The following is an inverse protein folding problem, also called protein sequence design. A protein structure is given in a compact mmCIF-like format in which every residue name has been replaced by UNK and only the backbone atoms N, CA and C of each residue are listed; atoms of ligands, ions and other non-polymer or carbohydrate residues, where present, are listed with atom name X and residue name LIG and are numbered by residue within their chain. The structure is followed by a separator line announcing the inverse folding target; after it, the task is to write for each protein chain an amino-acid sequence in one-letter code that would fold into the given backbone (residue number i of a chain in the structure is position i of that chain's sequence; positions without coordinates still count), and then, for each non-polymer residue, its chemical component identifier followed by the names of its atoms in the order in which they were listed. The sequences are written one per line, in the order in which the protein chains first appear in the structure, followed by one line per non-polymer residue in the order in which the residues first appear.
data_IF_927743173982
#
_entry.id   IF_927743173982
#
_cell.length_a   1.000
_cell.length_b   1.000
_cell.length_c   1.000
_cell.angle_alpha   90.00
_cell.angle_beta   90.00
_cell.angle_gamma   90.00
#
_symmetry.space_group_name_H-M   'P 1'
#
loop_
_entity.id
_entity.type
_entity.pdbx_description
1 polymer ?
#
# COMPACT_ATOMS: atom_id res chain seq x y z
N UNK A 1 -6.25 -17.39 -15.86
CA UNK A 1 -5.51 -16.44 -16.53
C UNK A 1 -6.31 -15.32 -16.90
N UNK A 2 -5.84 -14.30 -16.95
CA UNK A 2 -7.36 -13.10 -17.26
C UNK A 2 -7.44 -13.03 -18.99
N UNK A 3 -8.66 -12.46 -19.41
CA UNK A 3 -8.45 -12.02 -20.99
C UNK A 3 -7.66 -11.40 -21.28
N UNK A 4 -6.77 -11.39 -22.63
CA UNK A 4 -5.95 -10.38 -23.27
C UNK A 4 -6.15 -8.97 -23.00
N UNK A 5 -5.61 -8.13 -22.59
CA UNK A 5 -5.15 -6.52 -22.09
C UNK A 5 -5.50 -6.46 -20.69
N UNK A 6 -5.97 -7.29 -20.21
CA UNK A 6 -6.24 -7.01 -18.52
C UNK A 6 -5.26 -7.41 -17.95
N UNK A 7 -5.19 -6.80 -16.65
CA UNK A 7 -4.03 -6.83 -15.44
C UNK A 7 -5.01 -6.59 -14.18
N UNK A 8 -4.75 -8.05 -14.00
CA UNK A 8 -5.25 -7.75 -12.41
C UNK A 8 -4.84 -6.84 -11.23
N UNK A 9 -6.00 -6.58 -10.48
CA UNK A 9 -5.17 -5.05 -9.90
C UNK A 9 -5.86 -5.58 -8.07
N UNK A 10 -4.80 -5.04 -7.32
CA UNK A 10 -5.06 -5.16 -5.58
C UNK A 10 -5.18 -3.58 -5.18
N UNK A 11 -6.08 -3.32 -4.84
CA UNK A 11 -5.91 -1.99 -3.90
C UNK A 11 -5.67 -2.23 -2.10
N UNK A 12 -5.02 -2.25 -1.63
CA UNK A 12 -5.07 -2.44 0.06
C UNK A 12 -4.76 -1.25 0.86
N UNK A 13 -5.39 -0.85 2.22
CA UNK A 13 -4.84 -0.13 2.86
C UNK A 13 -3.74 -0.52 3.42
N UNK A 14 -2.68 0.71 3.57
CA UNK A 14 -1.82 0.32 4.51
C UNK A 14 -2.16 0.89 6.19
N UNK A 15 -3.21 2.13 6.34
CA UNK A 15 -3.87 1.73 7.79
C UNK A 15 -4.70 0.91 7.70
N UNK A 16 -5.37 1.09 9.31
CA UNK A 16 -6.57 -0.19 9.54
C UNK A 16 -7.69 0.53 9.03
N UNK A 17 -8.06 1.61 8.65
CA UNK A 17 -9.42 1.84 8.20
C UNK A 17 -8.60 2.73 6.54
N UNK A 18 -9.82 2.78 5.80
CA UNK A 18 -9.89 3.00 4.72
C UNK A 18 -10.44 4.97 4.27
N UNK A 19 -9.92 5.83 3.32
CA UNK A 19 -10.26 6.52 2.72
C UNK A 19 -10.75 7.56 4.09
N UNK A 20 -9.84 7.64 5.04
CA UNK A 20 -10.34 8.40 6.47
C UNK A 20 -8.70 9.56 6.67
N UNK A 21 -9.07 10.29 7.69
CA UNK A 21 -8.08 10.77 8.83
C UNK A 21 -7.70 10.31 9.13
N UNK A 22 -5.86 10.19 9.92
CA UNK A 22 -5.98 9.23 10.27
C UNK A 22 -6.22 9.16 11.56
N UNK A 23 -6.82 7.86 12.07
CA UNK A 23 -7.26 7.35 13.34
C UNK A 23 -5.69 6.78 14.10
N UNK A 24 -5.12 6.25 13.43
CA UNK A 24 -3.82 5.66 14.14
C UNK A 24 -2.63 5.90 13.51
N UNK A 25 -1.25 6.37 14.01
CA UNK A 25 -0.09 7.07 12.70
C UNK A 25 0.55 6.07 12.59
N UNK A 26 0.15 4.94 12.77
CA UNK A 26 1.79 3.49 12.33
C UNK A 26 0.80 2.87 11.34
N UNK A 27 1.46 2.10 10.68
CA UNK A 27 1.42 1.10 9.47
C UNK A 27 0.84 -0.20 10.31
N UNK A 28 -0.62 -0.60 9.58
CA UNK A 28 -0.76 -1.86 10.44
C UNK A 28 -0.14 -3.57 9.81
N UNK A 29 0.70 -2.97 9.03
CA UNK A 29 1.81 -4.25 8.62
C UNK A 29 3.13 -3.86 8.82
N UNK A 30 4.35 -5.28 8.88
CA UNK A 30 5.64 -4.88 8.89
C UNK A 30 5.93 -4.64 7.51
N UNK A 31 7.09 -4.15 7.19
CA UNK A 31 7.24 -3.51 6.29
C UNK A 31 7.82 -4.79 5.14
N UNK A 32 8.42 -5.76 6.13
CA UNK A 32 8.84 -7.58 5.11
C UNK A 32 7.47 -8.01 4.58
N UNK A 33 5.59 -7.67 4.84
CA UNK A 33 5.07 -8.18 4.52
C UNK A 33 4.92 -7.40 3.28
N UNK A 34 4.82 -5.86 3.74
CA UNK A 34 4.41 -4.86 2.94
C UNK A 34 5.41 -4.98 1.04
N UNK A 35 6.30 -5.40 1.31
CA UNK A 35 7.31 -5.62 0.37
C UNK A 35 7.56 -6.91 0.02
N UNK A 36 7.06 -8.31 0.50
CA UNK A 36 6.94 -9.72 -0.08
C UNK A 36 5.72 -9.33 -0.84
N UNK A 37 4.49 -8.84 -0.31
CA UNK A 37 3.32 -8.90 -0.80
C UNK A 37 3.03 -7.88 -2.04
N UNK A 38 3.72 -6.67 -2.18
CA UNK A 38 4.39 -6.30 -3.58
C UNK A 38 4.87 -6.89 -4.53
N UNK A 39 6.08 -7.50 -4.53
CA UNK A 39 6.53 -8.36 -5.09
C UNK A 39 6.19 -9.60 -6.04
N UNK A 40 5.34 -10.19 -4.99
CA UNK A 40 4.64 -11.45 -4.87
C UNK A 40 3.60 -10.67 -6.28
N UNK A 41 2.27 -10.14 -5.74
CA UNK A 41 1.80 -9.22 -7.07
C UNK A 41 2.02 -8.89 -8.34
N UNK A 42 3.47 -8.05 -8.22
CA UNK A 42 4.18 -7.68 -9.36
C UNK A 42 4.97 -8.31 -10.34
N UNK A 43 5.45 -9.62 -9.47
CA UNK A 43 5.91 -11.36 -10.34
C UNK A 43 5.03 -11.81 -10.78
N UNK A 44 3.46 -12.03 -10.62
CA UNK A 44 2.47 -12.16 -11.19
C UNK A 44 2.11 -11.37 -12.06
N UNK A 45 2.61 -10.55 -12.46
CA UNK A 45 2.03 -9.31 -13.88
C UNK A 45 0.93 -8.40 -13.10
N UNK A 46 0.73 -8.47 -11.90
CA UNK A 46 -0.59 -7.40 -11.61
C UNK A 46 -0.01 -6.61 -11.29
N UNK A 47 -1.14 -5.33 -10.73
CA UNK A 47 -0.61 -4.39 -10.08
C UNK A 47 -0.81 -3.97 -8.43
N UNK A 48 0.05 -3.25 -7.68
CA UNK A 48 -0.37 -3.43 -6.43
C UNK A 48 -0.73 -1.67 -6.05
N UNK A 49 -1.36 -1.68 -5.71
CA UNK A 49 -2.26 0.09 -5.15
C UNK A 49 -2.21 0.06 -3.09
N UNK A 50 -1.38 0.64 -2.80
CA UNK A 50 -1.39 1.10 -1.43
C UNK A 50 -1.72 2.48 -0.84
N UNK A 51 -3.01 2.18 -0.63
CA UNK A 51 -3.74 3.49 -0.10
C UNK A 51 -2.93 3.98 1.43
N UNK A 52 -2.93 5.09 1.57
CA UNK A 52 -2.23 5.04 3.25
C UNK A 52 -3.55 6.90 3.38
N UNK A 53 -3.49 6.36 4.90
CA UNK A 53 -4.48 7.44 5.27
C UNK A 53 -3.31 8.89 5.30
N UNK A 54 -4.74 10.07 5.55
CA UNK A 54 -4.26 11.69 5.48
C UNK A 54 -4.08 12.02 7.01
N UNK A 55 -3.36 12.83 7.31
CA UNK A 55 -3.73 13.95 8.85
C UNK A 55 -5.13 14.89 7.74
N UNK A 56 -5.29 15.70 9.53
CA UNK A 56 -6.19 16.91 9.19
C UNK A 56 -5.95 18.07 8.35
N UNK A 57 -4.45 18.06 7.63
CA UNK A 57 -3.59 19.03 6.85
C UNK A 57 -3.46 18.14 5.30
N UNK A 58 -3.90 17.12 5.21
CA UNK A 58 -3.69 16.65 4.32
C UNK A 58 -2.48 15.91 3.75
N UNK A 59 -1.35 15.90 5.11
CA UNK A 59 -0.38 15.40 4.99
C UNK A 59 -0.14 13.55 5.20
N UNK A 60 0.60 13.08 4.74
CA UNK A 60 1.17 11.42 4.83
C UNK A 60 1.55 11.52 6.32
N UNK A 61 1.61 10.61 7.11
CA UNK A 61 1.91 10.94 8.26
C UNK A 61 3.59 9.94 8.48
N UNK A 62 4.83 10.17 8.65
CA UNK A 62 5.99 10.22 7.99
C UNK A 62 6.29 8.47 8.26
N UNK A 63 5.27 7.68 9.32
CA UNK A 63 5.72 6.50 9.53
C UNK A 63 4.99 5.36 7.94
N UNK A 64 3.68 5.74 7.52
CA UNK A 64 3.88 5.84 6.03
C UNK A 64 4.35 5.82 5.09
N UNK A 65 5.04 6.80 5.14
CA UNK A 65 6.21 7.57 4.31
C UNK A 65 7.43 6.52 4.55
N UNK A 66 7.64 6.47 5.51
CA UNK A 66 9.27 5.54 6.33
C UNK A 66 8.28 3.77 5.13
N UNK A 67 7.63 3.14 5.47
CA UNK A 67 7.30 2.13 4.92
C UNK A 67 6.99 2.37 3.67
N UNK A 68 6.26 3.36 2.66
CA UNK A 68 6.54 3.17 1.50
C UNK A 68 7.88 3.28 0.65
N UNK A 69 8.57 3.91 1.53
CA UNK A 69 10.12 3.91 1.15
C UNK A 69 10.92 2.83 0.77
N UNK A 70 10.38 1.51 1.50
CA UNK A 70 10.79 0.33 1.77
C UNK A 70 10.67 -0.05 0.39
N UNK A 71 9.50 0.22 -0.38
CA UNK A 71 9.41 -0.57 -1.79
C UNK A 71 10.12 0.03 -3.11
N UNK A 72 10.83 1.34 -2.95
CA UNK A 72 11.64 1.85 -3.47
C UNK A 72 13.28 1.03 -3.99
N UNK A 73 13.27 0.16 -4.82
CA UNK A 73 14.59 -0.64 -5.07
C UNK A 73 15.30 0.40 -5.66
#
# INVERSE_FOLDING_TARGET
KLPSGLQYHLLCSLGRDWGHLVKTREPRFPDALVRGYNEYITGMGGAMTWEVPVDEYGLIPEAFVRQLRVLRS
#
